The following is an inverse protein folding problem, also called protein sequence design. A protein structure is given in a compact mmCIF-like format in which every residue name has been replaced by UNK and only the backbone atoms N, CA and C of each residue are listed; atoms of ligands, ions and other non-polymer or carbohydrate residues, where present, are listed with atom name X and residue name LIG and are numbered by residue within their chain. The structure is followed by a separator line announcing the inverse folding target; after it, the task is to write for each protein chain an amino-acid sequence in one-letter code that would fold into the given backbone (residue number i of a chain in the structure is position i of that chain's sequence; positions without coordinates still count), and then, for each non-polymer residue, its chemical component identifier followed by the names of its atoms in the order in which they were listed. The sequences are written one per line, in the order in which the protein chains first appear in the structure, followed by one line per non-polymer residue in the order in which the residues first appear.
data_IF_653272341400
#
_entry.id   IF_653272341400
#
_cell.length_a   1.000
_cell.length_b   1.000
_cell.length_c   1.000
_cell.angle_alpha   90.00
_cell.angle_beta   90.00
_cell.angle_gamma   90.00
#
_symmetry.space_group_name_H-M   'P 1'
#
loop_
_entity.id
_entity.type
_entity.pdbx_description
1 polymer ?
#
# COMPACT_ATOMS: atom_id res chain seq x y z
N UNK A 1 -0.59 -55.60 -14.98
CA UNK A 1 -1.08 -54.79 -14.39
C UNK A 1 -0.41 -54.12 -13.04
N UNK A 2 0.96 -54.02 -12.62
CA UNK A 2 1.29 -52.91 -11.82
C UNK A 2 1.98 -51.79 -12.87
N UNK A 3 2.17 -51.78 -13.78
CA UNK A 3 2.77 -50.36 -14.18
C UNK A 3 1.51 -49.46 -14.33
N UNK A 4 0.45 -49.62 -14.36
CA UNK A 4 -0.36 -48.53 -14.58
C UNK A 4 -0.75 -47.80 -13.32
N UNK A 5 -0.75 -48.33 -12.32
CA UNK A 5 -1.05 -47.69 -11.02
C UNK A 5 0.35 -46.76 -10.68
N UNK A 6 1.46 -47.08 -11.21
CA UNK A 6 2.79 -45.99 -11.04
C UNK A 6 2.46 -44.86 -11.97
N UNK A 7 2.24 -44.72 -12.98
CA UNK A 7 2.12 -43.85 -14.37
C UNK A 7 0.60 -42.93 -13.73
N UNK A 8 -0.16 -43.55 -12.92
CA UNK A 8 -1.27 -42.39 -12.09
C UNK A 8 -0.81 -41.93 -10.98
N UNK A 9 -0.29 -42.46 -10.12
CA UNK A 9 0.64 -41.85 -8.89
C UNK A 9 1.34 -40.37 -9.40
N UNK A 10 2.75 -40.96 -10.48
CA UNK A 10 3.37 -39.64 -10.90
C UNK A 10 2.80 -38.68 -11.27
N UNK A 11 1.69 -38.78 -12.39
CA UNK A 11 0.96 -37.76 -13.51
C UNK A 11 -0.20 -36.66 -11.85
N UNK A 12 -0.25 -37.67 -10.80
CA UNK A 12 -0.89 -36.85 -9.73
C UNK A 12 -0.14 -35.95 -8.97
N UNK A 13 1.29 -36.56 -8.41
CA UNK A 13 2.26 -35.48 -8.34
C UNK A 13 2.53 -34.33 -8.91
N UNK A 14 2.45 -34.92 -10.46
CA UNK A 14 2.91 -33.30 -11.75
C UNK A 14 1.75 -32.63 -10.79
N UNK A 15 0.28 -32.89 -11.19
CA UNK A 15 -0.36 -32.16 -10.95
C UNK A 15 -0.57 -31.29 -9.52
N UNK A 16 -0.61 -31.98 -8.64
CA UNK A 16 -0.65 -31.51 -7.50
C UNK A 16 0.66 -30.51 -7.22
N UNK A 17 1.66 -30.50 -7.54
CA UNK A 17 2.79 -29.20 -7.53
C UNK A 17 2.82 -28.26 -9.09
N UNK A 18 2.03 -28.29 -10.36
CA UNK A 18 2.05 -27.14 -10.44
C UNK A 18 0.59 -26.34 -10.05
N UNK A 19 0.01 -26.55 -9.11
CA UNK A 19 -1.45 -25.77 -8.05
C UNK A 19 -0.28 -25.45 -7.31
N UNK A 20 0.58 -25.66 -6.74
CA UNK A 20 1.34 -24.64 -5.61
C UNK A 20 2.05 -23.71 -6.01
N UNK A 21 2.68 -23.48 -8.03
CA UNK A 21 3.04 -22.34 -8.14
C UNK A 21 1.97 -21.22 -8.51
N UNK A 22 0.76 -21.17 -8.50
CA UNK A 22 -0.02 -19.97 -9.06
C UNK A 22 -0.27 -19.30 -7.70
N UNK A 23 0.20 -19.97 -6.73
CA UNK A 23 -0.64 -18.59 -5.09
C UNK A 23 0.59 -17.96 -5.15
N UNK A 24 1.60 -17.55 -5.52
CA UNK A 24 2.84 -16.42 -5.64
C UNK A 24 2.94 -15.08 -5.83
N UNK A 25 1.20 -15.07 -6.21
CA UNK A 25 1.53 -13.49 -6.93
C UNK A 25 0.82 -12.71 -6.41
N UNK A 26 0.27 -13.21 -5.39
CA UNK A 26 -0.72 -12.02 -4.94
C UNK A 26 0.07 -10.67 -3.78
N UNK A 27 0.14 -9.67 -4.56
CA UNK A 27 0.75 -8.75 -3.69
C UNK A 27 0.44 -8.60 -2.41
N UNK A 28 1.22 -8.32 -1.20
CA UNK A 28 0.93 -8.43 0.05
C UNK A 28 0.11 -7.51 0.45
N UNK A 29 -0.84 -7.72 0.99
CA UNK A 29 -2.26 -6.51 1.31
C UNK A 29 -1.16 -5.71 2.66
N UNK A 30 -1.62 -4.56 2.77
CA UNK A 30 -1.05 -3.58 3.87
C UNK A 30 -2.82 -2.83 4.69
N UNK A 31 -2.30 -3.23 5.83
CA UNK A 31 -3.30 -2.53 6.57
C UNK A 31 -3.18 -1.11 7.15
N UNK A 32 -4.06 -0.49 6.43
CA UNK A 32 -4.08 1.22 6.57
C UNK A 32 -5.28 1.94 6.58
N UNK A 33 -4.97 3.05 7.16
CA UNK A 33 -6.61 3.59 7.73
C UNK A 33 -5.94 4.84 6.76
N UNK A 34 -6.88 5.66 5.79
CA UNK A 34 -6.85 6.67 5.51
C UNK A 34 -7.97 7.70 5.99
N UNK A 35 -7.47 9.22 6.32
CA UNK A 35 -8.16 10.05 6.80
C UNK A 35 -7.96 11.61 6.19
N UNK A 36 -8.49 11.89 5.47
CA UNK A 36 -8.41 13.32 4.99
C UNK A 36 -9.45 14.54 5.24
N UNK A 37 -9.15 15.71 5.52
CA UNK A 37 -9.89 17.25 5.85
C UNK A 37 -9.04 18.27 4.99
N UNK A 38 -10.78 18.64 4.39
CA UNK A 38 -10.45 19.62 3.21
C UNK A 38 -9.81 21.24 4.21
N UNK A 39 -8.26 21.43 3.53
CA UNK A 39 -8.28 22.90 4.19
C UNK A 39 -8.74 23.89 3.32
N UNK A 40 -8.34 23.87 2.43
CA UNK A 40 -9.07 24.59 0.59
C UNK A 40 -9.51 24.11 -0.35
N UNK A 41 -10.21 25.60 -0.63
CA UNK A 41 -10.72 25.33 -2.16
C UNK A 41 -9.73 24.94 -3.73
N UNK A 42 -8.59 25.43 -3.18
CA UNK A 42 -7.72 25.62 -4.35
C UNK A 42 -5.86 24.84 -3.86
N UNK A 43 -5.56 24.60 -4.52
CA UNK A 43 -4.11 24.00 -4.16
C UNK A 43 -2.79 25.20 -4.29
N UNK A 44 -3.36 26.27 -3.99
CA UNK A 44 -1.77 27.47 -4.20
C UNK A 44 -1.29 27.51 -2.90
N UNK A 45 -1.77 26.98 -1.58
CA UNK A 45 -0.90 26.99 -0.58
C UNK A 45 -0.49 25.67 0.05
N UNK A 46 -0.08 25.22 -1.08
CA UNK A 46 0.38 23.37 -0.77
C UNK A 46 1.68 23.60 0.19
N UNK A 47 1.76 23.05 1.27
CA UNK A 47 2.99 23.49 2.03
C UNK A 47 3.60 21.95 1.56
N UNK A 48 5.15 21.88 1.19
CA UNK A 48 6.20 20.53 1.51
C UNK A 48 5.90 19.97 3.07
N UNK A 49 4.77 20.01 3.72
CA UNK A 49 5.22 19.33 5.22
C UNK A 49 4.60 17.81 5.12
N UNK A 50 5.89 17.26 5.39
CA UNK A 50 5.73 15.60 5.98
C UNK A 50 6.04 15.18 7.61
N UNK A 51 5.39 14.71 8.04
CA UNK A 51 5.67 14.36 9.47
C UNK A 51 5.25 12.99 9.78
N UNK A 52 5.96 12.16 10.33
CA UNK A 52 5.94 10.96 10.88
C UNK A 52 5.91 10.95 12.43
N UNK A 53 5.03 9.72 12.95
CA UNK A 53 4.49 9.49 14.47
C UNK A 53 4.87 7.88 14.04
N UNK A 54 6.24 7.66 15.21
CA UNK A 54 5.50 5.86 14.94
C UNK A 54 5.20 5.93 16.42
N UNK A 55 4.38 4.76 16.49
CA UNK A 55 3.81 4.25 17.95
C UNK A 55 4.05 2.21 17.69
N UNK A 56 3.23 1.86 18.67
CA UNK A 56 3.90 0.65 18.59
C UNK A 56 2.72 -0.50 17.87
N UNK A 57 1.74 0.28 17.63
CA UNK A 57 0.52 -0.16 16.86
C UNK A 57 1.52 -0.06 14.81
N UNK A 58 2.15 1.37 14.67
CA UNK A 58 2.07 1.55 13.39
C UNK A 58 2.95 2.62 13.48
N UNK A 59 3.16 2.93 12.10
CA UNK A 59 3.46 4.47 11.96
C UNK A 59 2.50 5.86 11.13
N UNK A 60 2.10 6.87 11.91
CA UNK A 60 1.19 8.23 10.93
C UNK A 60 2.37 8.62 10.21
N UNK A 61 1.52 8.95 9.13
CA UNK A 61 2.15 9.99 8.01
C UNK A 61 1.16 11.18 7.96
N UNK A 62 1.38 12.35 8.07
CA UNK A 62 0.52 12.97 8.53
C UNK A 62 1.18 14.48 7.46
N UNK A 63 0.56 14.72 6.16
CA UNK A 63 1.00 15.61 4.76
C UNK A 63 -0.01 16.99 4.45
N UNK A 64 0.27 17.40 3.57
CA UNK A 64 -0.81 17.62 2.33
C UNK A 64 -0.87 17.76 1.29
N UNK A 65 -2.13 17.23 0.79
CA UNK A 65 -1.54 16.73 -0.81
C UNK A 65 -3.29 17.87 -1.36
N UNK A 66 -3.18 18.05 -2.60
CA UNK A 66 -4.23 18.28 -3.89
C UNK A 66 -4.87 17.18 -4.20
N UNK A 67 -5.98 16.90 -4.02
CA UNK A 67 -6.91 15.35 -4.38
C UNK A 67 -7.82 16.35 -5.18
N UNK A 68 -8.76 15.71 -6.03
CA UNK A 68 -10.01 16.29 -6.65
C UNK A 68 -11.02 15.93 -5.86
N UNK A 69 -12.01 17.71 -5.72
CA UNK A 69 -12.99 17.31 -4.97
C UNK A 69 -13.99 16.06 -4.78
N UNK A 70 -14.00 15.20 -5.77
CA UNK A 70 -14.62 14.44 -5.60
C UNK A 70 -14.33 12.68 -5.15
N UNK A 71 -12.76 12.93 -4.44
CA UNK A 71 -11.88 11.64 -3.76
C UNK A 71 -12.32 11.17 -2.82
N UNK A 72 -12.63 10.02 -2.61
CA UNK A 72 -13.14 9.45 -1.63
C UNK A 72 -11.74 7.92 -1.29
N UNK A 73 -11.96 7.35 -0.43
CA UNK A 73 -10.91 6.59 0.51
C UNK A 73 -10.51 5.27 -0.66
N UNK A 74 -11.15 4.71 -1.38
CA UNK A 74 -11.09 3.53 -2.07
C UNK A 74 -10.52 3.66 -3.30
N UNK A 75 -10.22 4.79 -3.54
CA UNK A 75 -9.38 5.75 -4.71
C UNK A 75 -7.72 5.51 -4.23
N UNK A 76 -7.09 5.20 -3.11
CA UNK A 76 -6.05 5.10 -2.88
C UNK A 76 -5.78 3.66 -3.24
N UNK A 77 -4.26 3.36 -3.70
CA UNK A 77 -3.74 2.36 -3.77
C UNK A 77 -2.34 2.42 -2.83
N UNK A 78 -2.58 1.25 -1.87
CA UNK A 78 -1.56 1.13 -0.87
C UNK A 78 -1.03 -0.44 -0.99
N UNK A 79 -0.06 -0.71 -1.16
CA UNK A 79 1.12 -2.34 -1.85
C UNK A 79 2.17 -2.01 -0.93
N UNK A 80 2.58 -3.30 -0.89
CA UNK A 80 4.34 -3.37 -0.33
C UNK A 80 5.12 -3.88 -1.87
N UNK A 81 6.11 -3.72 -1.89
CA UNK A 81 7.43 -3.90 -2.60
C UNK A 81 8.67 -4.44 -1.47
N UNK A 82 8.80 -5.55 -1.35
CA UNK A 82 10.05 -6.36 -0.21
C UNK A 82 9.72 -5.16 1.00
N UNK A 83 10.69 -4.07 1.35
CA UNK A 83 10.72 -3.82 2.52
C UNK A 83 10.26 -1.83 2.73
N UNK A 84 9.49 -1.68 1.60
CA UNK A 84 8.92 -0.61 0.99
C UNK A 84 7.23 -0.64 0.79
N UNK A 85 6.74 0.28 1.68
CA UNK A 85 5.11 0.52 1.27
C UNK A 85 5.33 1.32 0.14
N UNK A 86 4.43 1.35 -1.03
CA UNK A 86 4.08 2.19 -1.79
C UNK A 86 2.42 2.37 -1.66
N UNK A 87 1.79 3.63 -1.86
CA UNK A 87 1.27 4.37 -1.54
C UNK A 87 0.98 5.26 -2.96
N UNK A 88 -0.24 5.19 -3.53
CA UNK A 88 -0.65 5.77 -4.74
C UNK A 88 -1.92 6.35 -4.65
N UNK A 89 -1.79 7.85 -4.92
CA UNK A 89 -3.11 8.86 -4.89
C UNK A 89 -3.59 9.13 -6.48
N UNK A 90 -5.02 8.77 -6.82
CA UNK A 90 -5.04 9.46 -8.00
C UNK A 90 -5.05 10.61 -8.37
N UNK A 91 -4.53 10.98 -9.75
CA UNK A 91 -4.03 12.00 -10.15
C UNK A 91 -5.27 12.83 -9.85
N UNK A 92 -4.73 14.58 -9.01
CA UNK A 92 -5.92 15.59 -8.98
C UNK A 92 -6.85 15.90 -10.20
N UNK A 93 -7.76 16.09 -10.06
CA UNK A 93 -8.88 16.04 -11.50
C UNK A 93 -8.61 18.03 -11.72
N UNK A 94 -9.95 18.21 -12.67
CA UNK A 94 -10.11 19.60 -13.30
C UNK A 94 -10.69 20.46 -11.94
N UNK A 95 -10.97 20.08 -10.91
CA UNK A 95 -11.38 20.78 -9.82
C UNK A 95 -10.48 20.16 -8.38
N UNK A 96 -9.14 20.53 -8.39
CA UNK A 96 -8.52 20.01 -7.47
C UNK A 96 -8.51 20.72 -5.83
N UNK A 97 -8.54 20.38 -4.82
CA UNK A 97 -8.74 20.90 -3.29
C UNK A 97 -7.50 20.73 -2.38
N UNK A 98 -6.97 21.25 -1.38
CA UNK A 98 -5.84 21.10 -1.42
C UNK A 98 -6.82 20.44 0.77
N UNK A 99 -6.19 19.25 1.11
CA UNK A 99 -6.41 18.36 1.75
C UNK A 99 -5.21 18.19 2.83
N UNK A 100 -5.31 17.89 4.18
CA UNK A 100 -5.21 17.47 5.07
C UNK A 100 -5.20 15.93 5.32
N UNK A 101 -3.84 14.80 4.97
CA UNK A 101 -3.85 13.53 4.74
C UNK A 101 -3.50 12.88 6.09
N UNK A 102 -4.23 12.52 7.29
CA UNK A 102 -3.40 11.30 7.93
C UNK A 102 -3.07 9.94 7.55
N UNK A 103 -2.71 9.09 7.33
CA UNK A 103 -2.21 7.92 7.04
C UNK A 103 -1.67 7.37 7.97
N UNK A 104 -2.16 5.88 8.58
CA UNK A 104 -1.89 5.17 9.17
C UNK A 104 -1.76 3.98 8.86
N UNK A 105 -0.37 3.18 8.95
CA UNK A 105 -0.28 2.17 8.46
C UNK A 105 0.10 1.05 9.76
N UNK A 106 0.08 -0.14 9.47
CA UNK A 106 0.38 -1.40 10.45
C UNK A 106 1.53 -1.49 10.04
N UNK A 107 2.58 -1.51 11.30
CA UNK A 107 3.92 -1.66 11.55
C UNK A 107 4.57 -3.34 11.19
N UNK A 108 3.71 -3.96 10.82
CA UNK A 108 3.63 -5.30 10.69
C UNK A 108 2.97 -5.85 9.72
N UNK A 109 3.91 -6.42 8.65
CA UNK A 109 5.31 -6.95 8.85
C UNK A 109 5.87 -5.46 8.66
N UNK A 110 7.06 -5.55 8.84
CA UNK A 110 8.11 -4.56 9.21
C UNK A 110 8.92 -3.89 7.64
N UNK A 111 8.58 -2.54 7.45
CA UNK A 111 9.15 -2.32 6.63
C UNK A 111 10.10 -0.80 6.82
N UNK A 112 10.86 -0.52 5.70
CA UNK A 112 12.14 0.44 6.44
C UNK A 112 11.31 2.10 5.11
N UNK A 113 10.97 2.19 4.45
CA UNK A 113 10.68 2.78 3.27
C UNK A 113 8.94 3.24 3.44
N UNK A 114 8.85 4.12 2.96
CA UNK A 114 7.56 4.35 2.33
C UNK A 114 7.41 5.72 0.81
N UNK A 115 7.07 4.67 0.43
CA UNK A 115 7.04 5.89 -1.17
C UNK A 115 5.48 6.43 -1.18
N UNK A 116 4.94 7.74 -1.16
CA UNK A 116 4.06 8.59 -1.41
C UNK A 116 4.12 9.29 -2.75
N UNK A 117 3.28 8.20 -3.62
CA UNK A 117 3.61 8.79 -5.28
C UNK A 117 5.11 8.51 -5.68
N UNK A 118 5.24 9.87 -6.06
CA UNK A 118 7.12 9.08 -6.46
C UNK A 118 8.12 10.04 -5.74
N UNK A 119 7.57 10.05 -4.38
CA UNK A 119 8.58 10.66 -3.32
C UNK A 119 8.61 9.31 -2.35
N UNK A 120 10.07 8.97 -1.81
CA UNK A 120 10.33 7.75 -1.22
C UNK A 120 11.14 8.36 0.35
N UNK A 121 10.31 8.14 1.88
CA UNK A 121 11.01 8.64 2.85
C UNK A 121 11.40 7.30 3.21
N UNK A 122 12.90 7.67 4.61
CA UNK A 122 12.38 6.69 5.40
C UNK A 122 11.88 6.58 6.68
N UNK A 123 11.48 5.15 7.10
CA UNK A 123 10.71 5.00 8.03
C UNK A 123 11.38 4.89 9.32
N UNK A 124 11.30 5.41 10.45
CA UNK A 124 12.21 5.38 11.70
C UNK A 124 11.23 4.61 12.71
N UNK A 125 11.52 3.55 12.62
CA UNK A 125 10.49 2.53 13.98
C UNK A 125 10.53 3.01 15.07
N UNK A 126 9.48 2.93 16.14
CA UNK A 126 9.65 2.97 17.54
C UNK A 126 10.61 1.88 17.85
N UNK A 127 11.10 2.46 18.79
CA UNK A 127 12.22 1.50 19.53
C UNK A 127 11.51 0.96 20.43
#
# INVERSE_FOLDING_TARGET
MKNKKLKMSRLFIFLLSLFVTISCNRKPFVNHKLKFEKISDNCENLKPSFRMVSNVAGERFEFEKCLDANFTKDLIKVSRQSDTVLVRFPKAGIQPVLNKITLDIDSYPRYNFITIDDETFNVIPAN
#
